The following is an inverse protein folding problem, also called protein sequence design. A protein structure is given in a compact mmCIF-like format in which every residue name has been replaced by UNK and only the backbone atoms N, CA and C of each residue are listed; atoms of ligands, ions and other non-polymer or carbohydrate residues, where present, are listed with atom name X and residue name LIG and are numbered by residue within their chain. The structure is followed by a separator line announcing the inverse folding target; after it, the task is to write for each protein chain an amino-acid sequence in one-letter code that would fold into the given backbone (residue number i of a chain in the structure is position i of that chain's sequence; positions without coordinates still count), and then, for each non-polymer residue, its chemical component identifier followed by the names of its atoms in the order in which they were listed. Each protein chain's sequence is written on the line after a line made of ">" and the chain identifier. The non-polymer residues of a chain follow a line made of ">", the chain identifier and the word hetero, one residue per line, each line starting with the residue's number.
data_IF_682758364173
#
_entry.id   IF_682758364173
#
_cell.length_a   1.000
_cell.length_b   1.000
_cell.length_c   1.000
_cell.angle_alpha   90.00
_cell.angle_beta   90.00
_cell.angle_gamma   90.00
#
_symmetry.space_group_name_H-M   'P 1'
#
loop_
_entity.id
_entity.type
_entity.pdbx_description
1 polymer ?
#
# COMPACT_ATOMS: atom_id res chain seq x y z
N UNK A 1 34.43 -23.92 4.47
CA UNK A 1 34.61 -22.08 4.30
C UNK A 1 34.49 -21.69 2.97
N UNK A 2 35.13 -22.42 2.12
CA UNK A 2 35.11 -21.50 0.91
C UNK A 2 33.56 -21.53 -0.03
N UNK A 3 33.17 -22.64 0.14
CA UNK A 3 31.91 -22.79 -0.28
C UNK A 3 30.51 -21.77 0.02
N UNK A 4 31.25 -21.40 1.48
CA UNK A 4 30.41 -20.49 2.25
C UNK A 4 30.17 -19.08 1.93
N UNK A 5 31.74 -18.55 1.36
CA UNK A 5 32.49 -17.48 1.50
C UNK A 5 31.23 -16.91 -0.36
N UNK A 6 31.47 -17.82 -1.08
CA UNK A 6 31.01 -18.05 -2.64
C UNK A 6 29.69 -17.46 -2.82
N UNK A 7 28.91 -18.26 -1.96
CA UNK A 7 27.41 -18.32 -1.75
C UNK A 7 26.80 -17.04 -1.22
N UNK A 8 27.35 -16.47 -0.64
CA UNK A 8 27.78 -15.28 0.21
C UNK A 8 27.88 -13.86 -0.56
N UNK A 9 29.07 -14.44 -1.40
CA UNK A 9 29.59 -13.13 -2.55
C UNK A 9 28.34 -13.41 -3.84
N UNK A 10 28.11 -14.54 -4.04
CA UNK A 10 26.83 -14.76 -4.67
C UNK A 10 25.62 -13.66 -4.10
N UNK A 11 25.13 -13.87 -3.34
CA UNK A 11 23.49 -13.03 -2.48
C UNK A 11 23.90 -11.82 -2.80
N UNK A 12 25.37 -11.32 -2.46
CA UNK A 12 25.30 -9.86 -2.12
C UNK A 12 25.30 -9.19 -3.73
N UNK A 13 25.91 -9.98 -4.39
CA UNK A 13 26.07 -9.60 -6.19
C UNK A 13 24.46 -9.46 -6.85
N UNK A 14 23.59 -10.45 -6.18
CA UNK A 14 22.46 -9.79 -6.71
C UNK A 14 21.64 -9.06 -5.99
N UNK A 15 21.77 -8.88 -4.34
CA UNK A 15 21.75 -7.04 -4.56
C UNK A 15 21.83 -6.10 -4.81
N UNK A 16 23.18 -6.20 -5.33
CA UNK A 16 23.75 -4.96 -6.59
C UNK A 16 23.31 -4.69 -7.74
N UNK A 17 21.57 -5.54 -8.23
CA UNK A 17 21.20 -5.42 -9.60
C UNK A 17 20.95 -3.89 -9.18
N UNK A 18 20.78 -3.05 -9.59
CA UNK A 18 20.15 -1.61 -9.49
C UNK A 18 19.23 -2.13 -9.56
N UNK A 19 18.37 -1.44 -9.13
CA UNK A 19 16.99 -0.90 -9.39
C UNK A 19 16.68 -0.31 -10.39
N UNK A 20 16.12 -0.57 -11.52
CA UNK A 20 15.91 0.63 -12.85
C UNK A 20 15.35 1.66 -12.00
N UNK A 21 15.66 2.97 -12.13
CA UNK A 21 15.27 4.02 -11.81
C UNK A 21 13.45 3.67 -12.06
N UNK A 22 13.04 3.74 -11.34
CA UNK A 22 11.26 4.24 -11.40
C UNK A 22 11.34 5.24 -12.33
N UNK A 23 10.78 5.77 -13.83
CA UNK A 23 10.48 6.70 -14.68
C UNK A 23 10.32 8.02 -13.51
N UNK A 24 10.74 9.41 -13.99
CA UNK A 24 10.12 10.40 -12.91
C UNK A 24 8.81 10.23 -12.55
N UNK A 25 7.91 10.06 -11.37
CA UNK A 25 6.70 9.96 -11.17
C UNK A 25 6.06 11.08 -12.27
N UNK A 26 5.18 10.78 -12.91
CA UNK A 26 4.70 11.27 -13.56
C UNK A 26 3.67 12.31 -13.15
N UNK A 27 3.66 14.06 -13.60
CA UNK A 27 3.37 14.91 -13.06
C UNK A 27 1.48 14.78 -12.89
N UNK A 28 0.79 14.94 -11.57
CA UNK A 28 -0.91 15.29 -11.60
C UNK A 28 -0.79 16.27 -12.88
N UNK A 29 -2.04 16.01 -13.63
CA UNK A 29 -2.77 17.06 -15.14
C UNK A 29 -3.66 17.43 -14.04
N UNK A 30 -3.86 18.75 -14.23
CA UNK A 30 -5.13 19.33 -14.59
C UNK A 30 -6.70 19.42 -15.64
N UNK A 31 -7.38 18.71 -15.06
CA UNK A 31 -8.31 18.51 -16.26
C UNK A 31 -9.84 18.55 -15.90
N UNK A 32 -10.94 18.60 -16.42
CA UNK A 32 -12.21 18.81 -15.87
C UNK A 32 -13.13 17.54 -16.21
N UNK A 33 -13.99 17.22 -15.45
CA UNK A 33 -14.89 16.18 -15.76
C UNK A 33 -16.01 16.28 -16.75
N UNK A 34 -16.93 15.71 -16.84
CA UNK A 34 -18.22 15.82 -17.96
C UNK A 34 -19.13 16.80 -16.85
N UNK A 35 -18.96 16.63 -16.03
CA UNK A 35 -20.15 17.87 -15.24
C UNK A 35 -19.38 19.56 -15.26
N UNK A 36 -17.90 19.51 -15.66
CA UNK A 36 -17.75 20.70 -15.78
C UNK A 36 -16.56 20.41 -14.55
N UNK A 37 -16.36 19.87 -13.26
CA UNK A 37 -15.40 20.14 -12.48
C UNK A 37 -13.95 20.19 -12.69
N UNK A 38 -13.44 21.54 -12.22
CA UNK A 38 -11.42 20.85 -12.58
C UNK A 38 -11.14 20.21 -11.11
N UNK A 39 -10.66 19.25 -12.06
CA UNK A 39 -9.80 18.09 -11.17
C UNK A 39 -8.25 18.11 -11.27
N UNK A 40 -7.55 17.35 -10.39
CA UNK A 40 -6.10 16.91 -10.02
C UNK A 40 -6.10 15.55 -10.26
N UNK A 41 -5.72 15.16 -11.70
CA UNK A 41 -5.44 13.39 -12.00
C UNK A 41 -3.90 13.19 -11.89
N UNK A 42 -3.75 12.64 -11.34
CA UNK A 42 -2.76 11.50 -10.35
C UNK A 42 -2.62 10.12 -11.22
N UNK A 43 -1.08 9.68 -11.82
CA UNK A 43 -0.99 8.98 -12.98
C UNK A 43 -1.45 7.11 -12.22
N UNK A 44 -1.56 7.18 -11.32
CA UNK A 44 -2.23 6.04 -10.52
C UNK A 44 -3.47 5.69 -10.48
N UNK A 45 -4.32 6.92 -11.40
CA UNK A 45 -5.65 7.07 -11.58
C UNK A 45 -6.61 7.62 -10.41
N UNK A 46 -6.07 7.97 -9.36
CA UNK A 46 -6.21 8.66 -8.58
C UNK A 46 -6.58 9.86 -8.90
N UNK A 47 -8.06 10.78 -8.66
CA UNK A 47 -8.30 12.17 -8.79
C UNK A 47 -8.64 12.78 -7.86
N UNK A 48 -8.65 14.29 -7.82
CA UNK A 48 -9.24 14.79 -6.62
C UNK A 48 -9.64 16.41 -6.89
N UNK A 49 -10.35 17.30 -6.22
CA UNK A 49 -10.99 18.31 -6.91
C UNK A 49 -9.64 19.57 -6.79
N UNK A 50 -9.91 20.47 -7.60
CA UNK A 50 -8.99 21.53 -7.17
C UNK A 50 -9.67 22.65 -6.15
N UNK A 51 -11.10 22.43 -6.07
CA UNK A 51 -11.95 23.16 -5.32
C UNK A 51 -11.73 22.49 -3.82
N UNK A 52 -11.31 23.47 -2.83
CA UNK A 52 -10.85 22.96 -1.35
C UNK A 52 -12.19 22.52 -0.67
N UNK A 53 -13.47 23.18 -1.19
CA UNK A 53 -14.81 22.85 -0.43
C UNK A 53 -15.43 21.40 -1.18
N UNK A 54 -15.07 21.37 -2.72
CA UNK A 54 -15.37 19.76 -2.81
C UNK A 54 -14.73 19.44 -2.70
N UNK A 55 -13.60 19.10 -2.47
CA UNK A 55 -12.73 17.97 -1.83
C UNK A 55 -12.78 17.85 -0.56
N UNK A 56 -13.32 18.94 0.65
CA UNK A 56 -13.69 18.43 1.99
C UNK A 56 -14.80 17.64 1.62
N UNK A 57 -15.81 18.02 0.42
CA UNK A 57 -16.77 17.12 0.62
C UNK A 57 -16.91 15.27 0.30
N UNK A 58 -16.02 15.06 -0.65
CA UNK A 58 -15.52 13.86 -1.18
C UNK A 58 -15.11 13.39 -0.13
N UNK A 59 -14.06 13.70 0.36
CA UNK A 59 -13.37 12.90 1.38
C UNK A 59 -14.62 12.65 2.45
N UNK A 60 -15.68 13.96 2.67
CA UNK A 60 -16.30 12.99 4.09
C UNK A 60 -17.64 11.80 3.55
N UNK A 61 -17.51 11.80 2.24
CA UNK A 61 -17.93 10.71 1.34
C UNK A 61 -17.02 9.68 1.29
N UNK A 62 -16.16 9.77 1.25
CA UNK A 62 -15.43 8.62 1.22
C UNK A 62 -15.25 7.87 2.75
N UNK A 63 -15.13 8.72 3.59
CA UNK A 63 -15.38 8.10 5.17
C UNK A 63 -16.25 7.33 5.14
N UNK A 64 -17.37 7.81 4.88
CA UNK A 64 -18.52 6.48 4.96
C UNK A 64 -18.24 5.36 4.89
N UNK A 65 -17.62 4.90 3.70
CA UNK A 65 -17.49 3.42 3.28
C UNK A 65 -16.18 3.00 3.97
N UNK A 66 -16.62 2.07 4.99
CA UNK A 66 -15.78 1.37 5.63
C UNK A 66 -14.54 0.54 4.83
N UNK A 67 -15.23 0.76 3.63
CA UNK A 67 -13.92 0.02 2.86
C UNK A 67 -12.47 0.35 2.30
N UNK A 68 -12.99 1.85 2.82
CA UNK A 68 -11.76 2.98 2.58
C UNK A 68 -11.00 3.19 3.94
N UNK A 69 -11.58 2.77 4.68
CA UNK A 69 -10.80 2.99 6.22
C UNK A 69 -9.33 1.65 6.60
N UNK A 70 -9.58 0.86 5.91
CA UNK A 70 -8.67 -0.49 5.67
C UNK A 70 -9.10 -1.19 7.45
N UNK A 71 -8.12 -1.58 8.03
CA UNK A 71 -8.11 -2.39 9.50
C UNK A 71 -8.28 -1.24 10.18
N UNK A 72 -9.02 -1.84 11.06
CA UNK A 72 -9.64 -1.08 11.96
C UNK A 72 -7.94 -0.55 13.15
N UNK A 73 -8.40 -0.01 13.89
CA UNK A 73 -6.99 0.00 14.97
C UNK A 73 -7.16 -0.80 15.54
N UNK A 74 -5.69 -1.62 16.18
CA UNK A 74 -5.35 -2.78 16.94
C UNK A 74 -5.51 -3.65 16.09
N UNK A 75 -5.78 -4.00 15.08
CA UNK A 75 -6.27 -5.41 14.42
C UNK A 75 -5.05 -6.10 13.60
N UNK A 76 -4.50 -7.12 13.28
CA UNK A 76 -3.92 -7.15 12.35
C UNK A 76 -3.98 -7.74 10.80
N UNK A 77 -3.46 -6.87 9.73
CA UNK A 77 -3.59 -6.40 8.57
C UNK A 77 -3.17 -7.83 7.77
N UNK A 78 -4.01 -7.63 6.76
CA UNK A 78 -3.41 -8.96 5.42
C UNK A 78 -2.23 -8.58 4.92
N UNK A 79 -1.52 -9.28 4.69
CA UNK A 79 -0.41 -8.97 3.99
C UNK A 79 -0.49 -8.53 2.57
N UNK A 80 0.41 -7.08 2.89
CA UNK A 80 0.00 -6.34 1.49
C UNK A 80 -1.36 -6.03 1.14
N UNK A 81 -2.25 -5.62 2.23
CA UNK A 81 -3.30 -5.71 2.22
C UNK A 81 -4.51 -6.59 1.84
N UNK A 82 -3.66 -8.01 1.56
CA UNK A 82 -4.52 -9.01 1.03
C UNK A 82 -5.47 -9.69 2.23
N UNK A 83 -6.05 -9.62 2.81
CA UNK A 83 -6.83 -11.20 3.62
C UNK A 83 -7.72 -9.99 4.32
N UNK A 84 -8.03 -10.90 5.41
CA UNK A 84 -9.37 -9.95 6.49
C UNK A 84 -8.13 -9.79 7.54
N UNK A 85 -9.01 -8.38 8.21
CA UNK A 85 -8.59 -7.86 9.50
C UNK A 85 -8.35 -8.95 10.96
N UNK A 86 -7.96 -9.18 11.57
CA UNK A 86 -7.87 -9.98 12.41
C UNK A 86 -7.67 -9.01 13.22
N UNK A 87 -8.59 -9.27 14.48
CA UNK A 87 -8.97 -8.37 15.82
C UNK A 87 -7.77 -9.49 17.03
N UNK A 88 -7.81 -8.87 17.76
CA UNK A 88 -7.55 -9.22 19.40
C UNK A 88 -8.44 -10.11 20.00
N UNK A 89 -7.89 -10.99 20.28
CA UNK A 89 -8.71 -12.39 20.45
C UNK A 89 -9.16 -13.33 19.57
N UNK A 90 -9.23 -13.08 18.58
CA UNK A 90 -9.06 -13.67 17.29
C UNK A 90 -7.93 -15.25 17.53
N UNK A 91 -8.44 -16.17 17.38
CA UNK A 91 -7.62 -17.35 17.39
C UNK A 91 -6.55 -17.22 16.61
N UNK A 92 -6.28 -16.66 15.15
CA UNK A 92 -5.31 -16.01 14.86
C UNK A 92 -4.56 -15.33 14.92
N UNK A 93 -5.16 -13.86 15.98
CA UNK A 93 -3.95 -12.99 16.42
C UNK A 93 -2.55 -13.63 16.86
N UNK A 94 -2.93 -14.62 17.49
CA UNK A 94 -1.07 -14.79 18.68
C UNK A 94 -0.75 -16.38 18.00
N UNK A 95 -1.23 -16.79 16.52
CA UNK A 95 -1.23 -18.24 16.01
C UNK A 95 0.49 -18.43 15.96
N UNK A 96 1.62 -17.41 15.93
CA UNK A 96 2.94 -18.19 15.56
C UNK A 96 3.38 -18.19 14.37
N UNK A 97 4.17 -18.93 14.06
CA UNK A 97 4.98 -19.64 13.24
C UNK A 97 4.39 -20.52 12.74
N UNK A 98 3.78 -20.85 11.90
CA UNK A 98 2.89 -22.07 11.43
C UNK A 98 4.03 -23.43 10.96
N UNK A 99 5.47 -22.97 11.13
CA UNK A 99 6.29 -23.73 10.45
C UNK A 99 6.51 -25.12 11.89
N UNK A 100 6.21 -24.87 13.23
CA UNK A 100 6.19 -25.62 14.48
C UNK A 100 7.87 -24.76 14.67
N UNK A 101 8.14 -24.53 14.07
CA UNK A 101 9.46 -23.41 14.81
C UNK A 101 8.90 -21.72 15.84
N UNK A 102 7.45 -21.95 15.93
CA UNK A 102 6.97 -21.21 16.82
C UNK A 102 6.38 -21.51 17.92
N UNK A 103 6.58 -21.12 19.06
CA UNK A 103 6.25 -21.58 20.43
C UNK A 103 6.64 -22.96 20.28
#
# INVERSE_FOLDING_TARGET
>A
MKLLCTSLFLALLALSLSAEAAPDPAQAIETTTANGDKILLHPNGKWEYVDQVKKAEADKIAKQYPENQGCPPGTQGGVFGVGRCIPPGDKDFNRGSMSGKGR
#
